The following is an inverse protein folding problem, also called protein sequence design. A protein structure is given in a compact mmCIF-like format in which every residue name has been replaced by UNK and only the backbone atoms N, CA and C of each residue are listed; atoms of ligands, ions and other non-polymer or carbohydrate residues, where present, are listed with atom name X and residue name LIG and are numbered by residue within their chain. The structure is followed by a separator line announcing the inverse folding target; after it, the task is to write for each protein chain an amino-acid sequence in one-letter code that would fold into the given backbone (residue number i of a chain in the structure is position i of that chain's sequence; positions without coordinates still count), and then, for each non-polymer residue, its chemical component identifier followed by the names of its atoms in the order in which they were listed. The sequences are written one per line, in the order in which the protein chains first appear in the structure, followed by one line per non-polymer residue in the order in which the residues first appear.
data_IF_374846105408
#
_entry.id   IF_374846105408
#
_cell.length_a   1.000
_cell.length_b   1.000
_cell.length_c   1.000
_cell.angle_alpha   90.00
_cell.angle_beta   90.00
_cell.angle_gamma   90.00
#
_symmetry.space_group_name_H-M   'P 1'
#
loop_
_entity.id
_entity.type
_entity.pdbx_description
1 polymer ?
#
# COMPACT_ATOMS: atom_id res chain seq x y z
N UNK A 1 15.52 -12.35 9.47
CA UNK A 1 16.15 -11.65 8.51
C UNK A 1 15.24 -10.61 8.17
N UNK A 2 13.69 -10.86 7.51
CA UNK A 2 13.00 -9.86 6.89
C UNK A 2 12.87 -8.92 7.91
N UNK A 3 12.35 -9.07 8.95
CA UNK A 3 11.72 -8.07 10.57
C UNK A 3 12.48 -6.37 10.21
N UNK A 4 14.19 -6.54 10.54
CA UNK A 4 14.90 -5.50 10.32
C UNK A 4 14.83 -4.72 8.92
N UNK A 5 14.57 -5.25 7.47
CA UNK A 5 14.36 -4.90 6.59
C UNK A 5 13.16 -4.47 6.33
N UNK A 6 12.30 -4.78 6.70
CA UNK A 6 11.00 -4.62 6.73
C UNK A 6 10.66 -3.44 7.34
N UNK A 7 10.92 -2.81 8.62
CA UNK A 7 10.97 -1.92 9.58
C UNK A 7 11.61 -0.90 8.67
N UNK A 8 12.88 -1.51 8.33
CA UNK A 8 13.83 0.25 7.68
C UNK A 8 12.79 0.32 6.13
N UNK A 9 12.30 -0.08 5.51
CA UNK A 9 11.40 0.20 4.62
C UNK A 9 10.66 1.07 4.62
N UNK A 10 9.67 0.01 5.52
CA UNK A 10 8.46 0.89 5.81
C UNK A 10 8.61 2.57 6.57
N UNK A 11 9.48 2.77 7.46
CA UNK A 11 10.15 4.20 7.63
C UNK A 11 10.70 4.98 6.41
N UNK A 12 11.02 4.30 5.05
CA UNK A 12 11.14 5.34 3.62
C UNK A 12 9.76 5.29 3.21
N UNK A 13 8.94 4.68 3.37
CA UNK A 13 7.66 4.52 2.50
C UNK A 13 7.12 6.14 2.98
N UNK A 14 7.57 6.32 4.71
CA UNK A 14 7.08 7.52 4.93
C UNK A 14 7.80 8.97 5.12
N UNK A 15 8.82 8.97 4.56
CA UNK A 15 9.85 9.74 4.07
C UNK A 15 9.31 11.10 4.15
N UNK A 16 9.53 12.44 4.55
CA UNK A 16 9.08 13.40 3.62
C UNK A 16 9.54 13.86 2.00
N UNK A 17 10.83 13.20 1.79
CA UNK A 17 11.07 13.30 0.26
C UNK A 17 10.69 12.63 -0.76
N UNK A 18 10.22 12.95 -1.56
CA UNK A 18 8.90 12.63 -2.49
C UNK A 18 9.75 11.44 -3.59
N UNK A 19 11.19 11.79 -3.69
CA UNK A 19 11.77 10.62 -4.32
C UNK A 19 12.46 9.43 -3.73
N UNK A 20 12.24 9.58 -2.29
CA UNK A 20 12.70 8.75 -1.25
C UNK A 20 11.47 7.95 -0.94
N UNK A 21 9.79 8.26 -1.00
CA UNK A 21 8.50 7.68 -1.09
C UNK A 21 8.37 6.71 -2.28
N UNK A 22 8.98 7.35 -3.38
CA UNK A 22 8.75 6.57 -4.81
C UNK A 22 9.85 5.86 -5.00
N UNK A 23 11.17 5.54 -4.66
CA UNK A 23 12.09 4.43 -4.54
C UNK A 23 12.00 3.41 -3.73
N UNK A 24 11.20 3.86 -1.82
CA UNK A 24 10.72 3.06 -1.36
C UNK A 24 9.48 2.11 -1.76
N UNK A 25 8.46 2.54 -2.23
CA UNK A 25 7.61 2.00 -2.59
C UNK A 25 7.87 0.64 -4.24
N UNK A 26 8.69 1.34 -4.80
CA UNK A 26 8.61 0.96 -5.87
C UNK A 26 10.12 -0.52 -5.49
N UNK A 27 11.27 -0.07 -4.39
CA UNK A 27 11.48 -1.67 -3.71
C UNK A 27 10.55 -2.29 -2.92
N UNK A 28 9.28 -1.90 -2.20
CA UNK A 28 8.69 -2.45 -1.68
C UNK A 28 7.97 -3.53 -2.29
N UNK A 29 7.41 -3.06 -3.54
CA UNK A 29 6.56 -4.04 -4.14
C UNK A 29 7.56 -4.76 -5.15
N UNK A 30 8.83 -4.77 -5.03
CA UNK A 30 9.87 -6.10 -5.57
C UNK A 30 10.13 -6.86 -4.27
N UNK A 31 9.89 -6.76 -3.00
CA UNK A 31 9.88 -7.09 -1.93
C UNK A 31 8.40 -7.87 -2.03
N UNK A 32 7.35 -7.41 -1.68
CA UNK A 32 6.76 -8.08 -1.96
C UNK A 32 6.10 -8.94 -2.73
N UNK A 33 6.85 -9.22 -3.97
CA UNK A 33 6.68 -9.91 -5.01
C UNK A 33 7.61 -11.39 -4.69
N UNK A 34 8.47 -11.11 -4.28
CA UNK A 34 9.63 -11.91 -3.53
C UNK A 34 8.92 -12.77 -2.69
N UNK A 35 8.90 -11.99 -1.11
CA UNK A 35 8.56 -12.22 -0.32
C UNK A 35 7.47 -13.41 -0.15
N UNK A 36 6.04 -13.08 -0.89
CA UNK A 36 4.75 -13.18 -0.58
C UNK A 36 4.18 -13.55 0.71
N UNK A 37 3.72 -15.24 0.67
CA UNK A 37 3.60 -15.54 2.12
C UNK A 37 4.42 -15.25 3.57
N UNK A 38 5.64 -14.93 3.12
CA UNK A 38 6.71 -14.81 4.19
C UNK A 38 6.29 -12.92 4.96
N UNK A 39 5.02 -12.52 4.15
CA UNK A 39 4.92 -11.05 4.66
C UNK A 39 3.71 -10.94 5.86
N UNK A 40 2.74 -12.44 5.84
CA UNK A 40 1.88 -12.70 6.46
C UNK A 40 2.22 -12.19 7.88
N UNK A 41 2.73 -12.36 8.36
CA UNK A 41 2.87 -12.09 9.88
C UNK A 41 3.38 -10.41 10.27
N UNK A 42 3.78 -9.63 9.00
CA UNK A 42 3.70 -8.53 9.22
C UNK A 42 2.94 -7.66 8.32
N UNK A 43 1.61 -8.27 7.96
CA UNK A 43 0.45 -7.18 7.04
C UNK A 43 -0.33 -6.94 7.87
N UNK A 44 -0.03 -6.55 9.40
CA UNK A 44 -0.99 -5.37 10.31
C UNK A 44 -0.06 -4.31 10.22
N UNK A 45 1.37 -4.27 10.60
CA UNK A 45 2.08 -3.01 10.56
C UNK A 45 2.63 -2.44 8.72
N UNK A 46 2.59 -3.40 7.80
CA UNK A 46 2.48 -3.18 6.28
C UNK A 46 1.32 -1.93 5.84
N UNK A 47 0.37 -3.16 6.12
CA UNK A 47 -1.48 -1.68 6.14
C UNK A 47 -1.41 -0.53 6.94
N UNK A 48 -0.68 -0.65 8.26
CA UNK A 48 -1.00 0.44 8.98
C UNK A 48 0.08 1.68 8.32
N UNK A 49 1.16 1.43 7.88
CA UNK A 49 1.89 2.40 7.57
C UNK A 49 1.55 3.01 6.01
N UNK A 50 1.02 1.65 4.96
CA UNK A 50 0.55 2.08 4.06
C UNK A 50 -0.43 3.32 3.82
N UNK A 51 -1.67 2.77 4.83
CA UNK A 51 -2.76 3.63 5.01
C UNK A 51 -2.39 4.92 5.82
N UNK A 52 -1.35 5.10 6.13
CA UNK A 52 -1.04 5.94 6.90
C UNK A 52 -0.49 7.44 5.66
N UNK A 53 0.87 6.49 5.13
CA UNK A 53 1.23 7.23 4.11
C UNK A 53 -0.03 7.46 2.70
N UNK A 54 -1.11 6.68 2.68
CA UNK A 54 -2.35 7.29 1.80
C UNK A 54 -2.82 8.08 2.04
N UNK A 55 -3.25 8.84 3.42
CA UNK A 55 -3.68 10.26 3.54
C UNK A 55 -2.68 11.23 3.40
N UNK A 56 -1.20 10.85 2.87
CA UNK A 56 -0.18 12.40 3.14
C UNK A 56 0.18 12.55 1.60
N UNK A 57 -0.16 11.02 0.97
CA UNK A 57 0.57 11.16 -0.63
C UNK A 57 -0.14 12.09 -1.25
N UNK A 58 0.97 12.38 -2.23
CA UNK A 58 0.53 14.00 -3.21
C UNK A 58 -0.23 12.85 -4.73
N UNK A 59 -0.95 13.39 -5.30
CA UNK A 59 -1.56 12.84 -6.60
C UNK A 59 -0.37 11.63 -7.05
N UNK A 60 1.29 12.58 -7.74
CA UNK A 60 2.23 11.61 -8.36
C UNK A 60 2.24 10.39 -7.67
N UNK A 61 2.64 10.65 -6.32
CA UNK A 61 3.01 9.60 -5.46
C UNK A 61 2.09 8.41 -4.64
N UNK A 62 0.91 8.92 -5.30
CA UNK A 62 -0.39 8.27 -4.40
C UNK A 62 -0.41 6.73 -5.56
N UNK A 63 0.08 7.33 -6.63
CA UNK A 63 -0.05 5.92 -8.12
C UNK A 63 0.58 5.27 -7.43
N UNK A 64 2.23 5.47 -6.89
CA UNK A 64 3.30 4.08 -6.95
C UNK A 64 2.84 3.30 -5.65
N UNK A 65 2.21 4.51 -4.65
CA UNK A 65 1.53 3.86 -3.22
C UNK A 65 -0.01 2.65 -3.41
N UNK A 66 -0.95 2.74 -4.58
CA UNK A 66 -1.93 2.32 -5.17
C UNK A 66 -1.31 1.22 -5.70
N UNK A 67 -0.27 1.10 -6.53
CA UNK A 67 0.43 -0.21 -7.14
C UNK A 67 1.18 -0.80 -6.11
N UNK A 68 1.74 -0.55 -4.57
CA UNK A 68 2.20 -1.44 -3.58
C UNK A 68 1.05 -1.87 -3.18
N UNK A 69 -0.31 -1.25 -2.63
CA UNK A 69 -1.50 -1.62 -2.23
C UNK A 69 -1.53 -2.82 -2.66
N UNK A 70 -1.89 -2.89 -4.66
CA UNK A 70 -2.54 -3.70 -5.29
C UNK A 70 -1.35 -5.09 -5.21
N UNK A 71 0.11 -4.97 -5.16
CA UNK A 71 0.86 -5.75 -5.58
C UNK A 71 1.00 -6.61 -4.20
N UNK A 72 0.49 -6.00 -2.56
CA UNK A 72 0.87 -6.66 -1.51
C UNK A 72 -0.36 -7.54 -1.80
N UNK A 73 -1.76 -7.08 -2.71
CA UNK A 73 -2.89 -7.88 -2.30
C UNK A 73 -2.89 -9.12 -3.12
N UNK A 74 -2.20 -8.95 -4.54
CA UNK A 74 -1.60 -10.56 -5.21
C UNK A 74 -0.73 -10.38 -4.97
N UNK A 75 0.19 -11.02 -4.14
CA UNK A 75 1.05 -11.59 -3.60
C UNK A 75 1.11 -12.29 -2.14
N UNK A 76 -0.05 -11.63 -1.49
CA UNK A 76 -0.77 -12.76 0.08
C UNK A 76 -2.09 -13.03 -0.50
N UNK A 77 -2.51 -12.59 -0.88
CA UNK A 77 -4.64 -13.18 -1.40
C UNK A 77 -5.09 -12.93 -0.39
N UNK A 78 -6.22 -14.24 -0.29
CA UNK A 78 -6.69 -14.53 0.84
C UNK A 78 -6.60 -14.08 2.40
N UNK A 79 -5.34 -13.79 2.46
CA UNK A 79 -4.48 -13.50 3.94
C UNK A 79 -4.64 -12.33 4.34
N UNK A 80 -5.45 -11.14 3.51
CA UNK A 80 -6.09 -9.83 3.20
C UNK A 80 -7.01 -10.04 4.51
N UNK A 81 -8.21 -10.97 4.15
CA UNK A 81 -9.70 -11.08 4.18
C UNK A 81 -9.77 -11.81 5.92
N UNK A 82 -9.01 -10.75 6.63
CA UNK A 82 -9.75 -10.80 7.85
C UNK A 82 -9.80 -9.84 8.15
N UNK A 83 -11.05 -9.77 9.19
CA UNK A 83 -11.43 -8.71 9.46
C UNK A 83 -11.24 -7.35 10.13
N UNK A 84 -10.02 -7.65 11.42
CA UNK A 84 -8.98 -6.97 11.85
C UNK A 84 -8.21 -5.84 10.56
N UNK A 85 -7.63 -6.99 9.97
CA UNK A 85 -6.68 -6.12 8.39
C UNK A 85 -7.90 -5.22 7.20
N UNK A 86 -9.05 -5.59 7.10
CA UNK A 86 -10.25 -5.00 6.14
C UNK A 86 -10.45 -3.72 7.16
N UNK A 87 -10.27 -4.11 8.31
CA UNK A 87 -11.42 -2.46 8.80
C UNK A 87 -10.09 -1.40 8.78
N UNK A 88 -8.94 -1.91 8.31
CA UNK A 88 -7.79 -1.06 8.40
C UNK A 88 -7.79 -0.25 6.92
N UNK A 89 -7.90 -0.98 5.86
CA UNK A 89 -7.41 -0.19 4.61
C UNK A 89 -8.95 -0.22 3.53
N UNK A 90 -10.12 -0.97 3.73
CA UNK A 90 -11.05 -0.44 3.28
C UNK A 90 -11.55 0.97 3.23
N UNK A 91 -11.84 1.15 4.45
CA UNK A 91 -12.73 2.48 4.92
C UNK A 91 -11.66 3.62 4.33
N UNK A 92 -10.47 3.94 4.08
CA UNK A 92 -9.91 5.40 3.35
C UNK A 92 -9.72 4.66 1.82
N UNK A 93 -9.62 3.44 1.31
CA UNK A 93 -10.15 3.02 0.11
C UNK A 93 -11.32 3.99 -0.50
N UNK A 94 -12.39 2.97 -0.09
CA UNK A 94 -13.54 3.51 0.12
C UNK A 94 -14.00 5.15 -0.01
N UNK A 95 -13.74 5.72 1.35
CA UNK A 95 -13.62 7.35 1.61
C UNK A 95 -13.05 8.08 0.42
N UNK A 96 -12.00 7.20 -0.53
CA UNK A 96 -11.37 7.71 -1.46
C UNK A 96 -11.99 7.60 -2.62
N UNK A 97 -12.56 6.41 -2.96
CA UNK A 97 -13.45 6.17 -4.30
C UNK A 97 -14.62 7.25 -3.88
N UNK A 98 -14.96 7.41 -2.98
CA UNK A 98 -16.31 8.70 -3.31
C UNK A 98 -15.87 9.98 -3.22
N UNK A 99 -14.46 10.31 -3.44
CA UNK A 99 -14.14 11.50 -3.08
C UNK A 99 -13.76 11.70 -4.44
N UNK A 100 -13.19 10.68 -5.10
CA UNK A 100 -12.74 11.43 -6.52
C UNK A 100 -13.71 11.27 -7.29
N UNK A 101 -13.59 12.52 -8.63
CA UNK A 101 -14.48 12.23 -9.82
C UNK A 101 -15.07 10.99 -10.45
N UNK A 102 -15.41 10.83 -11.68
CA UNK A 102 -15.65 10.13 -12.28
C UNK A 102 -15.22 9.91 -13.81
N UNK A 103 -14.53 11.34 -14.00
CA UNK A 103 -13.55 11.65 -15.31
C UNK A 103 -12.17 11.65 -14.73
N UNK A 104 -11.36 11.51 -13.40
CA UNK A 104 -10.14 11.75 -12.87
C UNK A 104 -9.85 10.09 -13.18
N UNK A 105 -8.06 10.42 -13.90
CA UNK A 105 -7.83 9.17 -14.24
C UNK A 105 -7.02 8.22 -12.71
N UNK A 106 -6.91 9.32 -11.87
CA UNK A 106 -6.91 8.00 -10.66
C UNK A 106 -7.80 7.13 -9.93
N UNK A 107 -8.70 6.96 -10.91
CA UNK A 107 -9.70 6.42 -10.30
C UNK A 107 -9.40 4.74 -10.99
N UNK A 108 -8.32 4.34 -12.26
CA UNK A 108 -8.21 3.10 -12.73
C UNK A 108 -7.09 2.69 -11.22
N UNK A 109 -6.03 3.36 -10.55
CA UNK A 109 -5.55 3.05 -10.05
C UNK A 109 -5.96 2.34 -8.66
N UNK A 110 -7.03 3.51 -8.31
CA UNK A 110 -7.95 2.98 -7.04
C UNK A 110 -9.06 1.91 -7.20
N UNK A 111 -9.11 1.61 -8.38
CA UNK A 111 -10.47 0.68 -8.43
C UNK A 111 -9.41 -0.68 -8.57
N UNK A 112 -7.82 -1.00 -9.09
CA UNK A 112 -6.86 -1.76 -8.90
C UNK A 112 -6.70 -2.53 -7.44
N UNK A 113 -6.53 -1.34 -6.54
CA UNK A 113 -7.03 -1.93 -4.89
C UNK A 113 -8.35 -2.62 -4.24
N UNK A 114 -9.16 -2.62 -5.37
CA UNK A 114 -10.24 -2.91 -4.69
C UNK A 114 -10.80 -4.35 -5.66
N UNK A 115 -10.22 -4.62 -7.00
CA UNK A 115 -10.81 -5.83 -7.44
C UNK A 115 -10.04 -7.28 -7.22
#
# INVERSE_FOLDING_TARGET
VLKPLMTSMLERVLDGNKKVQTAACSAFCTLEEEAADDLIPYLAPILHNLMYAFGRYQARNLLILYDAIGTLADSVGEALNYPDLVAVFMPPLIAKWHAVADDNAELFPLLECLT
#
